data_IF_170037072365
#
_entry.id   IF_170037072365
#
_cell.length_a   1.000
_cell.length_b   1.000
_cell.length_c   1.000
_cell.angle_alpha   90.00
_cell.angle_beta   90.00
_cell.angle_gamma   90.00
#
_symmetry.space_group_name_H-M   'P 1'
#
loop_
_entity.id
_entity.type
_entity.pdbx_description
1 polymer ?
#
# COMPACT_ATOMS: atom_id res chain seq x y z
N UNK A 1 -7.32 -34.02 -2.50
CA UNK A 1 -7.34 -33.93 -3.34
C UNK A 1 -7.77 -32.84 -4.22
N UNK A 2 -6.99 -32.59 -5.42
CA UNK A 2 -6.97 -31.11 -5.86
C UNK A 2 -6.80 -29.71 -5.31
N UNK A 3 -5.92 -28.86 -5.46
CA UNK A 3 -5.30 -28.78 -7.24
C UNK A 3 -3.98 -28.17 -7.38
N UNK A 4 -3.27 -28.51 -7.96
CA UNK A 4 -1.75 -28.19 -8.70
C UNK A 4 -2.08 -26.25 -9.06
N UNK A 5 -1.80 -25.41 -8.78
CA UNK A 5 -1.09 -24.32 -9.77
C UNK A 5 0.29 -24.32 -9.52
N UNK A 6 1.19 -25.01 -10.86
CA UNK A 6 2.29 -24.81 -11.36
C UNK A 6 2.49 -23.45 -12.24
N UNK A 7 2.98 -22.89 -11.68
CA UNK A 7 3.60 -21.68 -12.37
C UNK A 7 4.98 -21.66 -12.96
N UNK A 8 5.17 -22.93 -13.97
CA UNK A 8 6.53 -22.01 -15.03
C UNK A 8 7.07 -20.53 -14.88
N UNK A 9 8.02 -20.20 -14.29
CA UNK A 9 9.03 -18.77 -14.39
C UNK A 9 9.51 -19.47 -16.17
N UNK A 10 8.79 -19.21 -17.20
CA UNK A 10 9.27 -18.78 -18.42
C UNK A 10 9.71 -17.12 -18.42
N UNK A 11 10.83 -16.62 -18.46
CA UNK A 11 11.01 -15.47 -18.48
C UNK A 11 11.01 -14.86 -20.12
N UNK A 12 9.48 -14.70 -20.36
CA UNK A 12 9.11 -13.50 -20.82
C UNK A 12 9.63 -11.90 -20.88
N UNK A 13 10.45 -11.33 -21.32
CA UNK A 13 10.93 -9.97 -20.60
C UNK A 13 9.32 -9.31 -20.65
N UNK A 14 8.51 -9.36 -19.44
CA UNK A 14 7.63 -8.45 -19.24
C UNK A 14 8.03 -7.06 -19.03
N UNK A 15 7.46 -6.23 -20.10
CA UNK A 15 7.97 -4.39 -19.70
C UNK A 15 7.12 -4.20 -18.26
N UNK A 16 8.00 -3.39 -17.41
CA UNK A 16 7.20 -3.28 -16.12
C UNK A 16 6.53 -2.16 -16.36
N UNK A 17 5.33 -2.11 -16.87
CA UNK A 17 3.88 -1.01 -16.86
C UNK A 17 3.81 -0.07 -15.29
N UNK A 18 4.11 -0.96 -14.31
CA UNK A 18 4.46 0.22 -13.00
C UNK A 18 5.75 1.26 -13.16
N UNK A 19 6.70 1.13 -13.96
CA UNK A 19 8.01 1.83 -13.60
C UNK A 19 7.61 3.05 -13.94
N UNK A 20 6.50 3.79 -14.26
CA UNK A 20 5.90 5.32 -14.00
C UNK A 20 5.35 5.81 -12.82
N UNK A 21 4.88 4.77 -12.29
CA UNK A 21 4.41 5.07 -11.40
C UNK A 21 5.51 4.90 -10.17
N UNK A 22 6.58 4.31 -9.98
CA UNK A 22 7.45 3.54 -9.25
C UNK A 22 8.93 5.12 -9.48
N UNK A 23 8.71 5.58 -10.77
CA UNK A 23 9.72 6.40 -11.19
C UNK A 23 10.79 6.05 -11.32
N UNK A 24 10.98 4.78 -12.03
CA UNK A 24 12.32 4.16 -12.24
C UNK A 24 13.24 4.59 -13.57
N UNK A 25 14.13 5.17 -13.28
CA UNK A 25 14.89 5.82 -13.98
C UNK A 25 15.29 7.48 -13.92
N UNK A 26 14.28 7.64 -12.36
CA UNK A 26 15.11 9.38 -12.55
C UNK A 26 15.05 9.40 -10.96
N UNK A 27 15.84 8.90 -10.12
CA UNK A 27 15.86 9.25 -8.87
C UNK A 27 15.42 10.33 -7.72
N UNK A 28 15.78 11.46 -8.69
CA UNK A 28 15.27 12.66 -8.03
C UNK A 28 14.09 13.27 -8.55
N UNK A 29 13.03 12.62 -9.12
CA UNK A 29 11.66 12.95 -9.24
C UNK A 29 10.67 13.06 -8.04
N UNK A 30 9.96 14.13 -7.73
CA UNK A 30 9.29 14.47 -6.82
C UNK A 30 8.00 14.12 -7.36
N UNK A 31 8.06 13.08 -8.52
CA UNK A 31 6.24 13.13 -9.04
C UNK A 31 6.40 11.74 -9.82
N UNK A 32 5.28 11.16 -9.75
CA UNK A 32 4.28 10.06 -10.35
C UNK A 32 3.34 10.30 -11.01
N UNK A 33 3.39 9.38 -12.43
CA UNK A 33 2.10 8.79 -12.98
C UNK A 33 1.42 7.27 -12.63
N UNK A 34 0.11 7.69 -12.91
CA UNK A 34 -0.17 6.24 -13.61
C UNK A 34 0.64 5.89 -14.54
N UNK A 35 0.34 4.47 -14.63
CA UNK A 35 0.92 3.56 -15.93
C UNK A 35 0.53 4.25 -17.12
N UNK A 36 0.98 4.14 -18.26
CA UNK A 36 0.79 4.85 -19.53
C UNK A 36 0.53 6.29 -19.74
N UNK A 37 0.49 7.25 -18.70
CA UNK A 37 0.75 8.48 -18.82
C UNK A 37 1.35 9.38 -19.77
N UNK A 38 0.83 10.49 -20.42
CA UNK A 38 -0.19 11.14 -20.79
C UNK A 38 -1.31 10.28 -21.24
N UNK A 39 -1.08 8.71 -21.78
CA UNK A 39 -2.04 8.08 -22.61
C UNK A 39 -3.00 7.56 -21.25
N UNK A 40 -3.61 7.00 -22.09
CA UNK A 40 -4.54 6.00 -20.94
C UNK A 40 -4.18 4.88 -20.13
N UNK A 41 -4.40 4.67 -18.65
CA UNK A 41 -3.66 3.12 -18.07
C UNK A 41 -4.01 2.17 -18.56
N UNK A 42 -2.95 0.92 -18.65
CA UNK A 42 -3.50 -0.15 -18.86
C UNK A 42 -4.74 -0.65 -18.09
N UNK A 43 -5.59 -1.70 -18.28
CA UNK A 43 -6.39 -2.79 -17.28
C UNK A 43 -5.96 -3.60 -16.76
N UNK A 44 -6.28 -4.01 -15.55
CA UNK A 44 -5.92 -5.35 -15.11
C UNK A 44 -4.82 -4.55 -14.20
N UNK A 45 -3.84 -3.40 -14.11
CA UNK A 45 -2.16 -3.21 -13.16
C UNK A 45 -2.53 -3.03 -11.72
N UNK A 46 -1.79 -3.60 -11.11
CA UNK A 46 -1.56 -3.19 -9.49
C UNK A 46 -0.18 -3.23 -9.17
N UNK A 47 0.01 -1.45 -9.08
CA UNK A 47 1.41 -1.04 -9.16
C UNK A 47 1.23 -0.30 -7.72
N UNK A 48 2.68 -0.37 -7.04
CA UNK A 48 3.11 -0.21 -5.78
C UNK A 48 4.05 0.82 -5.60
N UNK A 49 4.11 1.66 -5.11
CA UNK A 49 5.14 2.59 -4.48
C UNK A 49 5.55 3.10 -2.96
N UNK A 50 6.73 2.88 -2.76
CA UNK A 50 6.59 3.40 -1.33
C UNK A 50 7.58 5.04 -1.62
N UNK A 51 7.54 5.97 -0.64
CA UNK A 51 7.80 7.15 -0.70
C UNK A 51 8.45 7.30 0.72
N UNK A 52 10.09 7.33 0.99
CA UNK A 52 10.46 7.54 2.12
C UNK A 52 10.90 9.79 2.40
N UNK A 53 10.11 9.97 3.31
CA UNK A 53 11.28 11.23 3.93
C UNK A 53 12.34 10.75 4.49
N UNK A 54 13.08 12.70 4.50
CA UNK A 54 13.80 12.65 5.35
C UNK A 54 13.83 12.54 6.82
N UNK A 55 14.53 12.19 7.14
CA UNK A 55 14.03 12.30 9.35
C UNK A 55 13.87 13.93 9.25
N UNK A 56 12.46 13.86 10.17
CA UNK A 56 11.76 14.87 10.28
C UNK A 56 10.70 15.52 9.37
N UNK A 57 10.78 15.04 8.77
CA UNK A 57 9.47 15.82 7.44
C UNK A 57 8.57 14.70 6.75
N UNK A 58 7.23 15.61 6.76
CA UNK A 58 6.17 14.75 6.43
C UNK A 58 6.33 14.36 4.84
N UNK A 59 5.09 13.78 4.09
CA UNK A 59 4.95 13.89 2.79
C UNK A 59 3.69 14.39 2.61
N UNK A 60 3.81 15.16 1.67
CA UNK A 60 2.38 15.70 0.78
C UNK A 60 2.34 15.88 -0.25
N UNK A 61 1.15 15.14 -0.78
CA UNK A 61 1.04 15.07 -2.37
C UNK A 61 -0.44 15.95 -3.10
N UNK A 62 0.50 16.24 -4.38
CA UNK A 62 -0.50 17.46 -5.18
C UNK A 62 -0.29 16.26 -6.48
N UNK A 63 -2.11 16.27 -6.74
CA UNK A 63 -2.19 16.17 -8.16
C UNK A 63 -2.11 17.55 -9.30
N UNK A 64 -1.92 17.31 -10.26
CA UNK A 64 -1.68 18.38 -11.35
C UNK A 64 -2.51 18.15 -12.72
N UNK A 65 -3.45 19.13 -13.15
CA UNK A 65 -3.77 19.01 -14.92
C UNK A 65 -5.17 18.57 -14.83
N UNK A 66 -5.15 16.93 -14.79
CA UNK A 66 -6.09 16.44 -14.64
C UNK A 66 -6.20 14.70 -13.51
N UNK A 67 -6.78 14.79 -13.22
CA UNK A 67 -7.63 13.46 -12.66
C UNK A 67 -8.53 12.92 -13.16
N UNK A 68 -8.18 11.38 -13.93
CA UNK A 68 -9.46 10.79 -14.60
C UNK A 68 -9.08 9.38 -14.09
N UNK A 69 -9.88 9.15 -13.22
CA UNK A 69 -9.85 7.69 -13.23
C UNK A 69 -10.96 7.07 -12.62
N UNK A 70 -10.98 5.64 -12.92
CA UNK A 70 -12.78 5.51 -13.01
C UNK A 70 -13.46 4.87 -11.71
N UNK A 71 -14.79 5.53 -11.08
CA UNK A 71 -15.24 5.54 -9.97
C UNK A 71 -16.66 3.86 -9.84
N UNK A 72 -17.37 3.78 -10.70
CA UNK A 72 -18.21 2.85 -10.86
C UNK A 72 -18.56 2.98 -12.22
N UNK A 73 -19.12 1.59 -13.31
CA UNK A 73 -19.81 1.57 -14.29
C UNK A 73 -21.60 2.25 -13.93
N UNK A 74 -21.95 2.00 -13.08
CA UNK A 74 -23.17 2.84 -13.06
C UNK A 74 -23.52 4.04 -13.18
N UNK A 75 -22.50 4.69 -12.36
CA UNK A 75 -22.45 6.32 -12.83
C UNK A 75 -21.98 6.94 -13.52
N UNK A 76 -21.77 6.46 -14.85
CA UNK A 76 -21.40 6.77 -16.22
C UNK A 76 -22.75 6.95 -17.08
N UNK A 77 -23.50 6.60 -16.52
CA UNK A 77 -24.59 6.29 -16.84
C UNK A 77 -26.05 7.05 -16.59
N UNK A 78 -25.99 7.65 -15.39
CA UNK A 78 -26.40 8.60 -15.05
C UNK A 78 -25.98 10.06 -14.84
N UNK A 79 -26.20 10.46 -15.96
CA UNK A 79 -26.07 11.98 -16.40
C UNK A 79 -26.67 12.91 -15.40
N UNK A 80 -26.18 13.39 -14.37
CA UNK A 80 -26.00 14.65 -13.64
C UNK A 80 -26.18 14.46 -12.10
N UNK A 81 -25.82 13.43 -11.87
CA UNK A 81 -25.56 13.11 -10.19
C UNK A 81 -23.98 12.60 -9.89
N UNK A 82 -23.98 13.88 -9.06
CA UNK A 82 -22.64 13.62 -8.27
C UNK A 82 -21.92 12.47 -7.71
N UNK A 83 -21.06 11.78 -8.30
CA UNK A 83 -20.43 10.36 -8.07
C UNK A 83 -20.50 10.45 -6.60
N UNK A 84 -20.64 10.05 -5.64
CA UNK A 84 -19.67 10.13 -4.39
C UNK A 84 -20.50 8.61 -4.01
N UNK A 85 -19.84 7.28 -4.93
CA UNK A 85 -19.28 5.69 -4.19
C UNK A 85 -17.56 6.56 -3.75
N UNK A 86 -18.01 6.73 -2.44
CA UNK A 86 -16.71 7.57 -1.74
C UNK A 86 -15.41 6.35 -1.63
N UNK A 87 -15.71 4.94 -2.34
CA UNK A 87 -15.17 4.06 -2.08
C UNK A 87 -13.72 3.21 -3.26
N UNK A 88 -14.70 4.13 -4.69
CA UNK A 88 -13.60 4.05 -5.51
C UNK A 88 -13.77 2.30 -5.83
N UNK A 89 -14.74 1.36 -5.96
CA UNK A 89 -15.09 0.39 -6.05
C UNK A 89 -14.17 -0.85 -7.29
N UNK A 90 -13.96 0.15 -8.69
CA UNK A 90 -13.04 -0.37 -9.51
C UNK A 90 -11.52 -0.40 -9.71
N UNK A 91 -11.49 0.89 -10.42
CA UNK A 91 -10.01 1.65 -10.17
C UNK A 91 -10.12 2.82 -9.11
N UNK A 92 -8.89 2.95 -8.61
CA UNK A 92 -8.10 3.76 -7.24
C UNK A 92 -6.81 3.95 -7.50
N UNK A 93 -6.11 5.03 -7.14
CA UNK A 93 -5.56 5.56 -6.34
C UNK A 93 -5.20 5.61 -4.64
N UNK A 94 -4.67 4.66 -3.74
CA UNK A 94 -4.68 5.07 -2.69
C UNK A 94 -3.46 4.93 -1.77
N UNK A 95 -3.57 5.65 -0.72
CA UNK A 95 -2.40 6.35 -0.16
C UNK A 95 -2.71 5.77 1.27
N UNK A 96 -1.56 5.44 2.16
CA UNK A 96 -1.45 5.12 3.46
C UNK A 96 -0.10 6.26 3.85
N UNK A 97 -0.54 6.24 5.53
CA UNK A 97 0.41 6.64 6.38
C UNK A 97 1.97 5.85 6.89
N UNK A 98 2.47 5.24 6.12
CA UNK A 98 3.33 4.26 6.70
C UNK A 98 4.24 3.64 5.38
N UNK A 99 5.18 2.54 5.51
CA UNK A 99 5.72 2.14 4.45
C UNK A 99 4.90 0.42 4.15
N UNK A 100 3.84 0.62 4.49
CA UNK A 100 3.01 -0.91 4.05
C UNK A 100 1.73 -0.65 3.46
N UNK A 101 0.84 -1.81 2.89
CA UNK A 101 -0.47 -1.67 2.28
C UNK A 101 -1.50 -1.66 3.45
N UNK A 102 -1.08 -2.36 4.82
CA UNK A 102 -1.99 -2.35 6.33
C UNK A 102 -1.69 -0.78 6.73
N UNK A 103 -0.64 -0.05 6.26
CA UNK A 103 -0.73 1.52 7.42
C UNK A 103 -1.93 2.22 6.98
N UNK A 104 -2.64 3.14 8.36
CA UNK A 104 -3.35 3.78 7.93
C UNK A 104 -3.65 4.48 6.93
N UNK A 105 -5.00 4.36 6.60
CA UNK A 105 -5.84 4.90 5.38
C UNK A 105 -5.78 6.33 5.24
N UNK A 106 -4.92 6.61 4.43
CA UNK A 106 -4.95 8.57 4.32
C UNK A 106 -6.27 8.94 3.48
N UNK A 107 -6.38 7.77 2.16
CA UNK A 107 -7.76 8.07 1.11
C UNK A 107 -7.67 7.05 -0.10
N UNK A 108 -8.56 6.62 -0.29
CA UNK A 108 -8.96 6.12 -1.63
C UNK A 108 -9.64 7.26 -2.56
N UNK A 109 -8.65 7.81 -3.73
CA UNK A 109 -9.53 8.44 -5.00
C UNK A 109 -10.02 7.91 -6.60
N UNK A 110 -10.71 8.27 -6.68
CA UNK A 110 -11.23 7.47 -8.65
C UNK A 110 -12.18 9.56 -8.79
N UNK A 111 -12.21 9.03 -9.86
CA UNK A 111 -13.62 10.43 -10.26
C UNK A 111 -12.33 11.17 -11.57
N UNK A 112 -13.68 12.41 -11.88
CA UNK A 112 -12.88 12.98 -12.86
C UNK A 112 -12.64 14.38 -12.38
N UNK A 113 -12.23 14.64 -11.41
CA UNK A 113 -11.78 15.92 -10.68
C UNK A 113 -10.52 15.43 -10.04
N UNK A 114 -9.65 16.91 -9.75
CA UNK A 114 -8.89 16.69 -8.72
C UNK A 114 -8.96 16.34 -7.31
N UNK A 115 -8.72 15.34 -6.66
CA UNK A 115 -8.64 15.65 -5.12
C UNK A 115 -8.76 16.61 -4.23
N UNK A 116 -9.89 17.10 -3.53
CA UNK A 116 -9.48 18.14 -2.45
C UNK A 116 -9.17 17.87 -1.44
N UNK A 117 -8.90 16.65 -0.95
CA UNK A 117 -8.45 16.46 0.47
C UNK A 117 -7.11 16.40 0.43
N UNK A 118 -6.31 17.34 1.93
CA UNK A 118 -5.30 16.86 2.10
C UNK A 118 -4.59 15.65 2.10
N UNK A 119 -3.75 14.89 0.95
CA UNK A 119 -2.74 14.04 1.11
C UNK A 119 -1.33 14.35 1.82
N UNK A 120 -1.52 13.63 3.40
CA UNK A 120 -0.39 14.20 4.04
C UNK A 120 0.20 12.62 5.16
N UNK A 121 1.12 12.45 4.64
CA UNK A 121 1.80 11.16 5.40
C UNK A 121 2.52 11.73 6.71
N UNK A 122 2.50 11.44 7.46
CA UNK A 122 3.01 12.05 9.03
C UNK A 122 4.39 11.20 9.55
N UNK A 123 4.04 9.72 9.45
CA UNK A 123 5.07 8.48 9.95
C UNK A 123 6.46 8.96 9.11
N UNK A 124 6.51 9.48 8.24
CA UNK A 124 7.46 10.28 7.03
C UNK A 124 7.67 9.10 5.89
N UNK A 125 6.78 8.21 5.96
CA UNK A 125 6.71 6.40 4.81
C UNK A 125 5.53 7.22 3.94
N UNK A 126 5.28 6.99 3.23
CA UNK A 126 4.01 6.73 2.24
C UNK A 126 4.13 6.07 1.15
N UNK A 127 3.01 5.00 1.44
CA UNK A 127 2.54 4.00 1.03
C UNK A 127 1.31 4.43 -0.32
N UNK A 128 1.96 3.70 -1.92
CA UNK A 128 0.82 4.41 -2.73
C UNK A 128 0.53 3.18 -3.45
N UNK A 129 -0.23 3.19 -3.76
CA UNK A 129 -0.94 1.95 -4.79
C UNK A 129 -1.89 2.26 -5.69
N UNK A 130 -1.52 1.77 -7.22
CA UNK A 130 -2.92 2.38 -8.33
C UNK A 130 -3.04 0.42 -8.67
N UNK A 131 -4.80 0.88 -8.85
CA UNK A 131 -5.14 -0.51 -9.37
C UNK A 131 -5.85 -0.20 -10.26
N UNK A 132 -6.28 -0.98 -11.43
CA UNK A 132 -7.43 -1.20 -12.26
C UNK A 132 -7.78 -2.49 -12.85
N UNK A 133 -9.09 -2.24 -13.20
CA UNK A 133 -9.81 -3.65 -13.24
C UNK A 133 -9.88 -4.18 -15.14
N UNK A 134 -10.38 -4.61 -15.24
CA UNK A 134 -10.80 -5.25 -16.96
C UNK A 134 -11.27 -4.26 -17.89
N UNK A 135 -11.75 -3.06 -17.30
CA UNK A 135 -12.90 -2.04 -17.78
C UNK A 135 -12.23 -0.69 -17.87
N UNK A 136 -13.05 -0.06 -18.67
CA UNK A 136 -13.25 1.76 -18.74
C UNK A 136 -11.51 2.36 -18.42
N UNK A 137 -10.54 2.54 -19.35
CA UNK A 137 -9.58 2.98 -18.66
C UNK A 137 -9.38 4.47 -19.16
N UNK A 138 -9.21 5.28 -18.21
CA UNK A 138 -8.95 6.79 -18.30
C UNK A 138 -7.69 6.94 -19.09
N UNK A 139 -7.39 8.83 -18.81
CA UNK A 139 -6.24 9.28 -18.82
C UNK A 139 -5.25 9.23 -17.55
N UNK A 140 -5.91 8.67 -16.39
CA UNK A 140 -5.32 8.30 -14.86
C UNK A 140 -5.01 9.67 -14.39
N UNK A 141 -3.52 9.83 -14.24
CA UNK A 141 -3.04 11.30 -13.41
C UNK A 141 -1.74 11.77 -13.19
N UNK A 142 -1.33 12.57 -13.16
CA UNK A 142 -0.17 13.20 -12.86
C UNK A 142 0.27 13.92 -11.22
N UNK A 143 0.96 13.43 -10.60
CA UNK A 143 1.14 14.12 -9.23
C UNK A 143 2.67 14.31 -9.15
N UNK A 144 2.93 15.24 -7.91
CA UNK A 144 3.89 16.02 -7.13
C UNK A 144 3.72 15.31 -5.69
N UNK A 145 4.63 15.82 -5.28
CA UNK A 145 5.22 15.34 -3.53
C UNK A 145 5.98 16.22 -3.09
N UNK A 146 5.69 16.58 -1.60
CA UNK A 146 6.56 18.00 -1.25
C UNK A 146 7.52 17.13 0.02
N UNK A 147 8.13 17.57 0.38
CA UNK A 147 8.58 16.82 1.80
C UNK A 147 8.74 18.37 2.76
N UNK A 148 7.81 18.07 3.31
CA UNK A 148 7.64 19.46 4.99
C UNK A 148 8.10 19.55 5.95
N UNK A 149 8.53 20.38 6.67
CA UNK A 149 8.96 20.08 8.01
C UNK A 149 7.64 19.63 9.12
N UNK A 150 8.15 18.22 9.67
CA UNK A 150 6.81 17.49 10.38
C UNK A 150 6.88 18.89 11.43
N UNK A 151 5.63 19.33 11.85
CA UNK A 151 5.39 20.15 13.20
C UNK A 151 5.16 19.58 14.54
N UNK A 152 4.38 18.27 14.32
CA UNK A 152 3.84 17.29 14.71
C UNK A 152 4.03 16.23 15.09
N UNK A 153 5.46 15.57 15.18
CA UNK A 153 5.95 14.28 14.96
C UNK A 153 6.30 13.78 16.27
N UNK A 154 5.13 13.00 16.86
CA UNK A 154 5.30 12.35 17.74
C UNK A 154 5.89 10.70 16.96
N UNK A 155 7.31 10.63 17.37
CA UNK A 155 7.69 9.29 16.31
C UNK A 155 6.55 8.55 17.49
N UNK A 156 6.40 7.66 16.23
CA UNK A 156 5.67 6.38 16.85
C UNK A 156 6.79 5.54 17.48
N UNK A 157 6.88 5.73 18.52
CA UNK A 157 8.09 5.25 19.18
C UNK A 157 8.29 3.88 19.59
N UNK A 158 7.16 3.10 18.65
CA UNK A 158 7.45 1.71 19.38
C UNK A 158 6.87 1.16 17.68
N UNK A 159 7.28 1.24 16.57
CA UNK A 159 7.77 0.47 15.68
C UNK A 159 8.08 -0.75 15.88
N UNK A 160 7.75 -1.70 16.77
CA UNK A 160 7.88 -3.26 16.70
C UNK A 160 8.60 -3.82 15.23
N UNK A 161 9.70 -3.67 14.42
CA UNK A 161 9.87 -4.71 13.74
C UNK A 161 10.83 -5.72 13.71
N UNK A 162 10.32 -7.04 14.16
CA UNK A 162 11.32 -8.08 14.35
C UNK A 162 12.21 -8.62 12.87
N UNK A 163 13.43 -8.73 12.50
CA UNK A 163 13.69 -9.78 11.44
C UNK A 163 14.28 -10.92 11.13
N UNK A 164 13.48 -11.49 11.13
CA UNK A 164 14.39 -13.42 11.05
C UNK A 164 15.21 -13.48 9.71
N UNK A 165 16.17 -13.66 9.77
CA UNK A 165 17.02 -13.22 7.97
C UNK A 165 17.56 -14.77 8.38
N UNK A 166 17.66 -15.55 7.29
CA UNK A 166 18.10 -17.01 6.78
C UNK A 166 18.12 -18.09 8.03
N UNK A 167 16.81 -17.92 8.56
CA UNK A 167 16.08 -18.70 9.89
C UNK A 167 15.71 -19.74 8.50
N UNK A 168 16.16 -21.31 8.75
CA UNK A 168 15.21 -22.04 8.10
C UNK A 168 14.03 -22.52 9.07
N UNK A 169 14.00 -22.30 9.95
CA UNK A 169 12.45 -22.52 11.20
C UNK A 169 12.90 -21.60 12.55
N UNK A 170 11.56 -21.33 13.29
CA UNK A 170 11.11 -20.24 13.46
C UNK A 170 10.13 -20.66 14.39
N UNK A 171 9.34 -20.00 15.46
CA UNK A 171 8.71 -19.65 16.07
C UNK A 171 8.35 -17.65 16.61
N UNK A 172 7.05 -17.32 16.32
CA UNK A 172 6.57 -16.00 16.50
C UNK A 172 5.53 -15.93 17.52
N UNK A 173 6.10 -15.40 18.41
CA UNK A 173 4.98 -15.39 19.37
C UNK A 173 4.48 -13.37 19.82
N UNK A 174 4.11 -13.43 20.17
CA UNK A 174 3.42 -11.77 20.67
C UNK A 174 3.57 -11.66 21.85
N UNK A 175 4.51 -12.60 23.26
CA UNK A 175 5.29 -12.00 24.12
C UNK A 175 6.22 -11.70 23.52
N UNK A 176 7.03 -11.86 22.92
CA UNK A 176 8.23 -11.33 22.46
C UNK A 176 8.00 -10.21 21.75
N UNK A 177 7.20 -9.22 21.03
CA UNK A 177 6.69 -8.08 21.00
C UNK A 177 6.74 -7.23 23.01
N UNK A 178 5.76 -7.99 23.22
CA UNK A 178 5.40 -7.59 24.89
C UNK A 178 6.44 -6.94 25.76
N UNK A 179 7.67 -8.41 25.46
CA UNK A 179 8.51 -7.84 26.45
C UNK A 179 9.38 -6.76 25.97
N UNK A 180 9.53 -6.11 25.04
CA UNK A 180 10.30 -4.65 24.26
C UNK A 180 9.45 -3.70 24.80
N UNK A 181 8.34 -3.82 25.14
CA UNK A 181 7.35 -2.50 25.42
C UNK A 181 7.39 -1.99 26.87
N UNK A 182 7.23 -0.65 27.03
CA UNK A 182 7.10 -0.18 28.35
C UNK A 182 5.93 -0.78 29.09
N UNK A 183 5.74 -0.18 30.35
CA UNK A 183 5.19 -1.24 31.17
C UNK A 183 3.73 -0.58 31.20
N UNK A 184 3.36 0.68 30.59
CA UNK A 184 2.59 1.37 30.75
C UNK A 184 2.22 1.97 29.50
N UNK A 185 2.57 0.81 28.17
CA UNK A 185 2.18 1.32 27.02
C UNK A 185 0.31 1.07 26.66
N UNK A 186 0.02 2.21 26.25
CA UNK A 186 -1.85 2.31 25.81
C UNK A 186 -1.92 3.24 24.32
N UNK A 187 -0.62 2.78 23.27
CA UNK A 187 -1.41 2.88 22.31
C UNK A 187 -1.75 1.84 21.94
N UNK A 188 -1.87 2.18 19.77
CA UNK A 188 -2.10 0.94 18.81
C UNK A 188 -0.70 0.68 18.54
N UNK A 189 -0.75 -1.18 18.90
CA UNK A 189 0.85 -1.27 18.18
C UNK A 189 0.47 -1.96 16.72
N UNK A 190 1.88 -1.38 16.31
CA UNK A 190 1.80 -1.43 14.73
C UNK A 190 3.03 -2.22 14.50
N UNK A 191 3.23 -3.63 14.65
CA UNK A 191 4.12 -4.85 14.56
C UNK A 191 4.57 -5.15 13.40
N UNK A 192 5.53 -5.36 12.93
CA UNK A 192 5.80 -6.14 11.56
C UNK A 192 6.67 -7.24 11.72
N UNK A 193 6.78 -8.28 11.60
CA UNK A 193 7.86 -9.52 11.59
C UNK A 193 8.16 -9.83 9.66
N UNK A 194 9.89 -9.20 9.33
CA UNK A 194 9.99 -9.83 8.16
C UNK A 194 10.85 -10.94 8.01
N UNK A 195 10.22 -11.80 7.15
CA UNK A 195 10.85 -13.11 7.20
C UNK A 195 10.92 -12.83 6.04
N UNK A 196 12.95 -13.59 6.24
CA UNK A 196 13.49 -13.37 4.91
C UNK A 196 14.34 -14.96 4.56
N UNK A 197 14.27 -15.69 3.46
CA UNK A 197 14.53 -17.11 3.31
C UNK A 197 15.30 -17.08 2.18
N UNK A 198 16.63 -17.64 2.07
CA UNK A 198 17.18 -17.69 0.65
C UNK A 198 16.33 -18.32 -0.54
N UNK A 199 16.53 -17.85 -1.80
CA UNK A 199 15.90 -18.09 -2.39
C UNK A 199 15.48 -19.31 -3.02
N UNK A 200 16.53 -20.09 -3.25
CA UNK A 200 15.68 -21.36 -3.02
C UNK A 200 14.48 -22.08 -2.10
N UNK A 201 14.36 -20.86 -1.34
CA UNK A 201 13.25 -22.04 0.49
C UNK A 201 12.05 -20.62 0.01
N UNK A 202 10.56 -22.09 0.33
CA UNK A 202 9.57 -20.95 0.37
C UNK A 202 9.18 -21.04 1.58
N UNK A 203 8.39 -19.87 2.16
CA UNK A 203 8.07 -19.44 3.78
C UNK A 203 6.82 -20.19 4.14
N UNK A 204 6.64 -21.42 5.03
CA UNK A 204 5.70 -21.81 5.39
C UNK A 204 4.84 -21.26 6.58
N UNK A 205 3.86 -20.87 6.58
CA UNK A 205 3.53 -20.25 8.27
C UNK A 205 2.06 -21.05 8.36
N UNK A 206 2.34 -21.67 9.84
CA UNK A 206 1.44 -22.10 10.62
C UNK A 206 1.27 -21.32 11.99
N UNK A 207 -0.28 -21.25 11.84
CA UNK A 207 -0.77 -20.40 13.15
C UNK A 207 -1.55 -21.76 13.97
N UNK A 208 -0.79 -21.96 15.19
CA UNK A 208 -1.05 -22.75 15.79
C UNK A 208 -2.38 -21.99 17.15
N UNK A 209 -2.29 -21.23 17.38
CA UNK A 209 -2.85 -20.39 18.18
C UNK A 209 -3.53 -18.80 18.19
N UNK A 210 -4.45 -18.30 17.88
CA UNK A 210 -4.81 -17.34 17.49
C UNK A 210 -5.75 -16.19 17.85
N UNK A 211 -5.31 -14.97 18.65
CA UNK A 211 -6.33 -14.06 19.58
C UNK A 211 -6.06 -12.41 19.11
N UNK A 212 -7.21 -11.92 18.86
CA UNK A 212 -7.10 -10.57 18.74
C UNK A 212 -8.33 -10.00 20.05
N UNK A 213 -7.98 -8.61 20.60
CA UNK A 213 -8.61 -8.17 21.39
C UNK A 213 -9.76 -7.37 20.56
N UNK A 214 -10.80 -7.79 21.23
CA UNK A 214 -12.14 -6.97 20.56
C UNK A 214 -11.75 -5.52 21.02
N UNK A 215 -12.26 -4.41 19.84
CA UNK A 215 -13.11 -4.62 18.81
C UNK A 215 -11.95 -5.26 17.77
N UNK A 216 -12.62 -6.66 16.83
CA UNK A 216 -11.79 -7.87 15.86
C UNK A 216 -12.47 -7.53 14.54
N UNK A 217 -13.04 -6.32 14.41
CA UNK A 217 -13.77 -5.99 12.80
C UNK A 217 -12.28 -5.79 12.83
N UNK A 218 -12.45 -6.23 11.26
CA UNK A 218 -10.75 -5.83 10.50
C UNK A 218 -10.44 -4.67 10.22
N UNK A 219 -11.24 -3.51 11.19
CA UNK A 219 -10.88 -2.18 10.77
C UNK A 219 -10.05 -1.33 12.38
N UNK A 220 -9.67 -2.10 13.10
CA UNK A 220 -9.37 -1.89 14.36
C UNK A 220 -8.35 -2.89 15.01
N UNK A 221 -8.22 -3.82 15.26
CA UNK A 221 -7.32 -4.71 15.34
C UNK A 221 -7.37 -5.64 13.97
N UNK A 222 -6.25 -6.56 13.73
CA UNK A 222 -5.96 -7.15 12.47
C UNK A 222 -4.46 -8.10 12.07
N UNK A 223 -4.48 -9.11 11.94
CA UNK A 223 -3.03 -10.21 11.41
C UNK A 223 -3.47 -10.32 10.18
N UNK A 224 -2.33 -9.51 9.35
CA UNK A 224 -2.22 -9.97 7.83
C UNK A 224 -0.88 -10.05 7.15
N UNK A 225 -1.19 -11.26 6.40
CA UNK A 225 0.36 -11.71 5.78
C UNK A 225 0.31 -11.38 4.46
N UNK A 226 1.89 -10.85 4.27
CA UNK A 226 1.91 -10.36 2.55
C UNK A 226 3.26 -11.26 1.90
N UNK A 227 3.00 -11.51 0.72
CA UNK A 227 4.74 -11.63 0.06
C UNK A 227 5.36 -10.86 -0.44
N UNK A 228 6.73 -10.58 -0.42
CA UNK A 228 7.29 -10.02 -0.74
C UNK A 228 8.03 -8.82 0.11
N UNK A 229 8.82 -7.47 -0.81
CA UNK A 229 9.42 -6.86 -0.08
C UNK A 229 8.75 -5.78 -1.01
N UNK A 230 7.82 -5.05 -0.27
CA UNK A 230 6.55 -3.97 -0.68
C UNK A 230 5.16 -4.46 -1.17
N UNK A 231 4.62 -5.01 0.28
CA UNK A 231 3.11 -5.08 -0.14
C UNK A 231 2.67 -5.68 -1.51
N UNK A 232 2.70 -6.39 -2.12
CA UNK A 232 1.66 -7.39 -2.80
C UNK A 232 0.56 -7.82 -1.90
N UNK A 233 -1.13 -7.48 -2.58
CA UNK A 233 -1.97 -8.39 -1.97
C UNK A 233 -1.78 -9.03 -0.44
N UNK A 234 -2.87 -8.69 0.79
CA UNK A 234 -2.29 -9.72 1.85
C UNK A 234 -2.34 -11.02 1.35
N UNK A 235 -1.86 -12.08 1.34
CA UNK A 235 -1.74 -13.25 0.98
C UNK A 235 -3.43 -13.97 1.24
N UNK A 236 -3.68 -13.60 2.64
CA UNK A 236 -4.91 -13.60 3.39
C UNK A 236 -5.25 -12.39 4.27
N UNK A 237 -6.57 -12.45 4.96
CA UNK A 237 -6.97 -11.56 5.79
C UNK A 237 -7.64 -12.61 6.66
#
# INVERSE_FOLDING_TARGET
MLVLCLFSLMGKSVQDECGALRGEGVPSLHSFTSPGYPNQYPPNVDCVRVVQARPGFDILVHFHHHFQVETSYDVGKKMGVPSVTSNCPNDFIEFRDGRYGFSPLIGRFCGMELPTTEIRARSGFLWIRFHSDDLLEYKGFYATYDMVRSTDRKVNQHDCQIQFRHALDGYIETSTLVTGLPMNFTGPLDCIWLLEVPREYNIVLYINEFSLYAPNHCGHNFFEVFSGTTSDQPLRR
#
